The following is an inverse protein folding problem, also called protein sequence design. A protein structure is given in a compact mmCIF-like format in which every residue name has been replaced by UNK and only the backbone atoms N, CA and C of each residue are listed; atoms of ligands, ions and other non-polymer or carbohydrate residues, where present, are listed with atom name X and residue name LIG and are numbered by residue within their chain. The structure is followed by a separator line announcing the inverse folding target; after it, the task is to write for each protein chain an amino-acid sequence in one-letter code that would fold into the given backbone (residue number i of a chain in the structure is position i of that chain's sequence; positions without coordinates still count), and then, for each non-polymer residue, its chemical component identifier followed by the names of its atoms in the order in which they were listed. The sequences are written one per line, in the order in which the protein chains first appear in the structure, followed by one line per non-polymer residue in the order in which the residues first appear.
data_IF_678889476458
#
_entry.id   IF_678889476458
#
_cell.length_a   1.000
_cell.length_b   1.000
_cell.length_c   1.000
_cell.angle_alpha   90.00
_cell.angle_beta   90.00
_cell.angle_gamma   90.00
#
_symmetry.space_group_name_H-M   'P 1'
#
loop_
_entity.id
_entity.type
_entity.pdbx_description
1 polymer ?
#
# COMPACT_ATOMS: atom_id res chain seq x y z
N UNK A 1 11.37 47.58 19.30
CA UNK A 1 10.64 46.34 19.98
C UNK A 1 11.09 45.42 18.64
N UNK A 2 11.91 44.16 18.73
CA UNK A 2 12.44 44.19 17.58
C UNK A 2 12.09 42.79 17.21
N UNK A 3 12.09 42.45 16.02
CA UNK A 3 11.07 41.31 15.32
C UNK A 3 12.05 39.83 15.02
N UNK A 4 13.11 39.60 16.54
CA UNK A 4 13.38 38.78 16.66
C UNK A 4 12.51 38.05 17.88
N UNK A 5 12.27 38.73 18.69
CA UNK A 5 11.33 38.53 20.18
C UNK A 5 9.94 38.16 20.14
N UNK A 6 9.42 38.64 18.79
CA UNK A 6 8.47 37.82 18.36
C UNK A 6 8.42 36.52 17.96
N UNK A 7 9.09 36.35 17.01
CA UNK A 7 9.47 34.89 16.13
C UNK A 7 9.93 34.01 17.33
N UNK A 8 10.66 34.16 18.88
CA UNK A 8 10.75 33.36 19.52
C UNK A 8 9.73 32.88 20.39
N UNK A 9 8.87 33.75 20.40
CA UNK A 9 7.55 33.27 21.29
C UNK A 9 6.27 32.48 20.13
N UNK A 10 6.23 32.64 18.73
CA UNK A 10 5.78 32.10 18.29
C UNK A 10 6.32 30.78 18.04
N UNK A 11 7.77 30.28 18.18
CA UNK A 11 8.42 29.07 17.64
C UNK A 11 8.53 29.15 19.00
N UNK A 12 8.17 28.97 20.29
CA UNK A 12 7.74 28.69 21.75
C UNK A 12 6.43 27.87 22.09
N UNK A 13 5.72 28.48 20.93
CA UNK A 13 4.61 28.43 21.23
C UNK A 13 3.51 26.92 20.46
N UNK A 14 4.60 27.28 18.99
CA UNK A 14 4.23 25.95 18.03
C UNK A 14 4.66 24.99 18.47
N UNK A 15 6.57 24.86 19.46
CA UNK A 15 7.01 23.90 20.10
C UNK A 15 6.39 23.10 21.14
N UNK A 16 5.68 24.11 22.05
CA UNK A 16 4.39 23.55 23.48
C UNK A 16 3.40 23.28 22.46
N UNK A 17 2.55 23.62 21.53
CA UNK A 17 1.65 22.56 20.83
C UNK A 17 1.66 21.61 19.94
N UNK A 18 3.14 21.40 19.40
CA UNK A 18 3.95 20.03 19.00
C UNK A 18 4.32 19.06 19.75
N UNK A 19 4.62 19.67 21.26
CA UNK A 19 4.78 18.59 22.22
C UNK A 19 3.65 17.79 22.75
N UNK A 20 2.52 18.96 22.69
CA UNK A 20 1.63 18.48 23.53
C UNK A 20 0.88 17.28 22.46
N UNK A 21 0.62 17.80 21.24
CA UNK A 21 0.33 17.15 20.23
C UNK A 21 0.95 15.47 19.84
N UNK A 22 2.59 15.64 19.78
CA UNK A 22 3.31 14.64 20.20
C UNK A 22 3.01 13.68 21.11
N UNK A 23 3.06 13.90 22.58
CA UNK A 23 2.85 13.23 23.95
C UNK A 23 1.37 12.66 23.65
N UNK A 24 0.27 12.99 22.47
CA UNK A 24 -1.41 12.58 22.23
C UNK A 24 -0.66 11.43 21.24
N UNK A 25 -0.45 11.69 20.67
CA UNK A 25 0.30 10.71 19.31
C UNK A 25 0.56 9.58 19.93
N UNK A 26 1.42 10.14 20.88
CA UNK A 26 2.98 8.97 21.40
C UNK A 26 1.85 7.86 22.23
N UNK A 27 1.41 8.22 23.01
CA UNK A 27 0.33 7.64 24.19
C UNK A 27 -0.42 6.51 22.88
N UNK A 28 -1.26 7.25 22.18
CA UNK A 28 -2.15 6.45 21.25
C UNK A 28 -1.57 5.39 20.80
N UNK A 29 -0.53 5.96 19.77
CA UNK A 29 0.53 4.62 19.54
C UNK A 29 0.79 3.84 20.21
N UNK A 30 1.67 3.73 21.05
CA UNK A 30 2.12 3.16 22.03
C UNK A 30 1.09 1.62 22.46
N UNK A 31 -0.05 2.11 22.68
CA UNK A 31 -1.45 1.40 22.93
C UNK A 31 -2.23 0.53 21.86
N UNK A 32 -2.10 1.44 20.38
CA UNK A 32 -2.19 0.42 19.35
C UNK A 32 -1.08 -0.27 18.88
N UNK A 33 0.12 0.15 18.74
CA UNK A 33 1.44 -1.00 18.77
C UNK A 33 1.31 -1.89 19.22
N UNK A 34 0.91 -1.98 20.59
CA UNK A 34 0.68 -3.04 21.49
C UNK A 34 -0.41 -4.47 21.15
N UNK A 35 -1.84 -3.53 20.83
CA UNK A 35 -2.67 -4.22 20.15
C UNK A 35 -2.20 -5.03 19.19
N UNK A 36 -1.54 -4.42 17.97
CA UNK A 36 -1.45 -5.00 16.71
C UNK A 36 -0.16 -6.05 16.85
N UNK A 37 1.04 -5.65 17.54
CA UNK A 37 2.07 -6.48 17.57
C UNK A 37 1.53 -8.00 17.95
N UNK A 38 1.18 -7.92 19.07
CA UNK A 38 0.16 -9.20 19.81
C UNK A 38 -0.81 -10.01 18.31
N UNK A 39 -1.30 -8.84 17.59
CA UNK A 39 -1.95 -9.63 16.17
C UNK A 39 -1.21 -10.11 15.24
N UNK A 40 -0.16 -9.33 15.18
CA UNK A 40 1.18 -9.89 14.24
C UNK A 40 1.65 -10.51 14.73
N UNK A 41 2.20 -10.88 15.51
CA UNK A 41 2.82 -12.08 16.18
C UNK A 41 2.46 -13.58 15.91
N UNK A 42 1.15 -13.40 15.27
CA UNK A 42 0.10 -14.91 15.29
C UNK A 42 0.36 -14.96 14.13
N UNK A 43 0.07 -14.07 13.13
CA UNK A 43 0.28 -14.39 11.60
C UNK A 43 1.15 -14.13 10.86
N UNK A 44 2.33 -13.38 11.55
CA UNK A 44 3.71 -13.16 10.81
C UNK A 44 4.23 -14.38 10.42
N UNK A 45 4.24 -15.64 11.06
CA UNK A 45 5.46 -16.90 10.77
C UNK A 45 5.15 -17.69 9.20
N UNK A 46 3.79 -17.36 8.70
CA UNK A 46 3.36 -18.35 7.61
C UNK A 46 3.57 -17.22 6.90
N UNK A 47 2.75 -15.91 7.01
CA UNK A 47 2.85 -14.65 5.74
C UNK A 47 4.26 -14.51 5.29
N UNK A 48 5.45 -14.42 6.18
CA UNK A 48 6.74 -14.08 5.77
C UNK A 48 6.96 -14.68 4.66
N UNK A 49 7.32 -16.07 4.39
CA UNK A 49 7.85 -16.89 3.25
C UNK A 49 7.20 -16.61 1.77
N UNK A 50 5.58 -16.45 2.27
CA UNK A 50 4.89 -16.08 1.02
C UNK A 50 5.91 -14.98 0.53
N UNK A 51 5.17 -13.71 1.00
CA UNK A 51 5.31 -12.61 0.95
C UNK A 51 6.90 -12.05 0.66
N UNK A 52 7.87 -13.10 1.06
CA UNK A 52 9.16 -13.10 0.64
C UNK A 52 9.61 -13.72 -0.59
N UNK A 53 8.86 -14.57 -0.74
CA UNK A 53 8.79 -14.94 -2.34
C UNK A 53 8.53 -14.07 -3.42
N UNK A 54 6.99 -12.90 -2.94
CA UNK A 54 6.33 -12.62 -4.33
C UNK A 54 7.20 -11.37 -4.13
N UNK A 55 7.94 -10.73 -3.12
CA UNK A 55 9.27 -9.52 -3.24
C UNK A 55 10.28 -10.03 -4.26
N UNK A 56 10.59 -10.92 -3.91
CA UNK A 56 12.11 -11.62 -4.68
C UNK A 56 11.84 -11.84 -5.74
N UNK A 57 10.37 -12.34 -6.42
CA UNK A 57 9.81 -12.52 -7.74
C UNK A 57 9.81 -11.18 -8.31
N UNK A 58 8.97 -10.43 -7.73
CA UNK A 58 9.40 -8.28 -8.24
C UNK A 58 10.81 -7.70 -8.22
N UNK A 59 11.52 -8.11 -7.26
CA UNK A 59 13.14 -7.87 -7.48
C UNK A 59 13.63 -8.40 -8.91
N UNK A 60 13.04 -9.67 -9.23
CA UNK A 60 13.77 -10.02 -10.27
C UNK A 60 12.86 -9.61 -12.00
N UNK A 61 11.86 -9.21 -11.74
CA UNK A 61 11.19 -8.33 -12.77
C UNK A 61 12.09 -7.00 -13.06
N UNK A 62 11.61 -6.15 -11.90
CA UNK A 62 12.83 -5.24 -11.47
C UNK A 62 14.03 -5.01 -12.34
N UNK A 63 15.07 -5.80 -11.92
CA UNK A 63 16.34 -6.24 -12.44
C UNK A 63 16.48 -6.39 -13.75
N UNK A 64 15.59 -7.33 -14.63
CA UNK A 64 15.66 -7.86 -15.66
C UNK A 64 14.96 -6.51 -16.33
N UNK A 65 13.80 -5.61 -16.36
CA UNK A 65 13.50 -4.44 -16.69
C UNK A 65 14.95 -3.53 -16.60
N UNK A 66 15.43 -3.04 -15.55
CA UNK A 66 16.86 -2.45 -15.38
C UNK A 66 17.47 -2.65 -16.40
N UNK A 67 18.43 -4.12 -16.68
CA UNK A 67 19.21 -4.78 -17.71
C UNK A 67 18.33 -4.24 -18.91
N UNK A 68 17.03 -3.99 -19.25
CA UNK A 68 16.95 -3.63 -20.84
C UNK A 68 16.90 -2.59 -20.75
N UNK A 69 16.57 -1.67 -19.89
CA UNK A 69 17.16 -0.12 -19.89
C UNK A 69 18.40 0.13 -20.11
N UNK A 70 19.19 -0.89 -19.49
CA UNK A 70 20.87 -0.24 -19.67
C UNK A 70 21.14 -1.26 -21.12
N UNK A 71 20.47 -1.92 -21.89
CA UNK A 71 20.85 -2.12 -23.23
C UNK A 71 20.77 -0.80 -24.58
N UNK A 72 19.11 0.00 -23.63
CA UNK A 72 19.09 0.83 -24.84
C UNK A 72 19.29 2.65 -24.23
N UNK A 73 20.78 2.09 -24.20
CA UNK A 73 21.49 3.65 -23.47
C UNK A 73 21.34 4.73 -22.21
N UNK A 74 20.27 3.94 -21.48
CA UNK A 74 19.46 4.73 -20.62
C UNK A 74 19.97 4.58 -19.07
N UNK A 75 21.43 4.97 -18.93
CA UNK A 75 22.71 4.54 -18.31
C UNK A 75 21.68 5.15 -16.47
N UNK A 76 21.48 5.97 -16.37
CA UNK A 76 20.48 6.57 -14.77
C UNK A 76 19.77 5.88 -14.56
N UNK A 77 18.39 5.32 -15.75
CA UNK A 77 17.44 5.11 -15.47
C UNK A 77 17.91 3.73 -14.92
N UNK A 78 19.03 2.63 -15.53
CA UNK A 78 19.61 1.63 -15.40
C UNK A 78 19.94 1.44 -14.02
N UNK A 79 21.04 2.42 -13.73
CA UNK A 79 21.21 2.58 -12.35
C UNK A 79 20.39 2.42 -11.51
N UNK A 80 19.60 3.21 -11.05
CA UNK A 80 17.97 3.69 -10.39
C UNK A 80 17.58 2.06 -10.18
N UNK A 81 17.11 1.54 -10.86
CA UNK A 81 16.73 0.34 -11.12
C UNK A 81 17.01 -0.19 -10.84
N UNK A 82 18.24 -0.56 -10.91
CA UNK A 82 19.44 -1.61 -10.40
C UNK A 82 19.54 -1.77 -8.49
N UNK A 83 19.61 -0.43 -8.29
CA UNK A 83 19.46 0.14 -6.58
C UNK A 83 18.22 -0.60 -5.78
N UNK A 84 16.97 0.16 -6.58
CA UNK A 84 15.70 -0.32 -6.30
C UNK A 84 15.72 -2.17 -6.19
N UNK A 85 16.24 -2.82 -7.30
CA UNK A 85 16.07 -4.30 -7.21
C UNK A 85 17.21 -4.85 -5.84
N UNK A 86 18.43 -4.39 -5.71
CA UNK A 86 19.35 -4.78 -4.32
C UNK A 86 18.62 -3.92 -3.48
N UNK A 87 18.24 -3.70 -3.25
CA UNK A 87 16.79 -3.13 -1.82
C UNK A 87 15.99 -3.87 -1.89
N UNK A 88 15.13 -4.26 -2.67
CA UNK A 88 13.87 -5.04 -2.98
C UNK A 88 15.04 -6.51 -2.46
N UNK A 89 15.58 -7.30 -2.93
CA UNK A 89 16.43 -8.62 -2.36
C UNK A 89 16.79 -8.30 -1.00
N UNK A 90 17.78 -7.36 -0.62
CA UNK A 90 17.79 -7.46 0.93
C UNK A 90 16.58 -7.72 1.11
N UNK A 91 15.39 -6.83 1.32
CA UNK A 91 14.13 -6.67 2.10
C UNK A 91 13.54 -8.04 1.91
N UNK A 92 13.64 -8.92 0.77
CA UNK A 92 13.13 -10.11 0.65
C UNK A 92 14.34 -11.28 1.53
N UNK A 93 14.98 -10.82 1.67
CA UNK A 93 15.88 -12.38 2.28
C UNK A 93 16.05 -11.52 3.99
N UNK A 94 16.08 -10.59 3.93
CA UNK A 94 15.32 -9.96 5.67
C UNK A 94 14.19 -10.35 5.86
N UNK A 95 13.23 -10.52 5.55
CA UNK A 95 11.93 -10.52 5.91
C UNK A 95 12.18 -12.35 5.87
N UNK A 96 12.80 -13.14 5.73
CA UNK A 96 12.54 -14.96 5.08
C UNK A 96 13.45 -15.33 6.52
N UNK A 97 14.54 -14.73 6.71
CA UNK A 97 15.23 -15.14 8.00
C UNK A 97 15.21 -14.68 9.51
N UNK A 98 14.24 -13.52 9.74
CA UNK A 98 14.45 -12.90 10.42
C UNK A 98 12.92 -12.59 11.54
N UNK A 99 13.25 -12.65 12.83
CA UNK A 99 12.23 -12.93 13.47
C UNK A 99 11.39 -11.24 13.59
N UNK A 100 9.91 -10.90 13.65
CA UNK A 100 9.14 -9.84 13.77
C UNK A 100 9.84 -8.68 14.92
N UNK A 101 10.49 -8.93 15.70
CA UNK A 101 10.96 -8.14 16.76
C UNK A 101 12.03 -7.50 15.90
N UNK A 102 13.21 -8.59 15.35
CA UNK A 102 14.34 -7.84 14.71
C UNK A 102 14.28 -7.13 13.38
N UNK A 103 12.87 -7.62 12.63
CA UNK A 103 12.19 -6.62 11.70
C UNK A 103 11.89 -5.05 12.21
N UNK A 104 11.13 -4.97 13.49
CA UNK A 104 11.15 -3.61 13.75
C UNK A 104 12.42 -3.30 14.34
N UNK A 105 13.47 -3.71 14.86
CA UNK A 105 14.71 -3.39 15.30
C UNK A 105 15.66 -2.64 14.27
N UNK A 106 15.27 -3.27 13.27
CA UNK A 106 15.96 -2.89 11.83
C UNK A 106 14.94 -1.50 11.10
N UNK A 107 14.18 -1.56 10.97
CA UNK A 107 13.10 -0.32 10.99
C UNK A 107 13.88 0.71 11.68
N UNK A 108 13.86 0.80 13.08
CA UNK A 108 13.79 1.62 14.18
C UNK A 108 16.07 2.41 14.19
N UNK A 109 16.78 1.41 13.57
CA UNK A 109 18.01 1.42 12.99
C UNK A 109 18.26 2.23 11.57
N UNK A 110 17.11 2.33 10.95
CA UNK A 110 16.70 3.08 9.59
C UNK A 110 16.26 4.69 9.67
N UNK A 111 15.21 4.10 10.39
CA UNK A 111 15.16 5.63 10.86
C UNK A 111 15.69 6.55 11.37
N UNK A 112 16.78 6.43 12.22
CA UNK A 112 17.75 6.77 13.18
C UNK A 112 18.60 7.46 12.20
N UNK A 113 18.94 6.48 11.68
CA UNK A 113 20.08 6.70 10.62
C UNK A 113 19.52 7.80 9.30
N UNK A 114 18.40 7.65 9.16
CA UNK A 114 18.05 8.70 7.72
C UNK A 114 16.60 9.49 7.86
N UNK A 115 16.73 10.26 8.69
CA UNK A 115 15.14 11.03 9.58
C UNK A 115 14.49 11.11 7.90
N UNK A 116 15.01 11.80 7.19
CA UNK A 116 14.30 12.03 5.99
C UNK A 116 13.48 11.54 5.41
N UNK A 117 14.33 10.21 4.81
CA UNK A 117 13.46 9.22 4.28
C UNK A 117 12.72 8.40 4.84
N UNK A 118 12.51 8.07 6.09
CA UNK A 118 11.39 7.52 7.11
C UNK A 118 10.35 8.53 7.43
N UNK A 119 10.36 9.84 7.12
CA UNK A 119 9.31 10.88 7.05
C UNK A 119 8.37 10.71 6.03
N UNK A 120 9.22 10.63 4.71
CA UNK A 120 8.74 10.59 3.21
C UNK A 120 7.82 9.30 3.36
N UNK A 121 8.76 8.14 3.92
CA UNK A 121 8.44 6.88 3.48
C UNK A 121 7.13 6.57 4.17
N UNK A 122 6.75 7.04 5.78
CA UNK A 122 5.87 6.96 6.47
C UNK A 122 4.45 7.38 6.06
N UNK A 123 4.70 8.92 5.00
CA UNK A 123 3.91 9.20 4.84
C UNK A 123 3.10 8.38 3.94
N UNK A 124 3.58 7.99 2.78
CA UNK A 124 3.59 7.41 1.88
C UNK A 124 2.91 5.91 1.95
N UNK A 125 3.44 5.66 2.80
CA UNK A 125 2.98 4.13 3.82
C UNK A 125 1.84 4.23 4.31
N UNK A 126 1.07 5.14 4.96
CA UNK A 126 0.00 5.98 5.40
C UNK A 126 -0.86 6.15 4.38
N UNK A 127 -0.86 6.38 3.62
CA UNK A 127 -1.70 6.46 2.25
C UNK A 127 -1.71 5.70 1.51
N UNK A 128 -0.88 4.78 1.14
CA UNK A 128 -1.00 3.51 0.92
C UNK A 128 -1.95 2.32 1.67
N UNK A 129 -1.95 2.31 3.04
CA UNK A 129 -2.67 1.97 4.05
C UNK A 129 -4.10 2.48 3.69
N UNK A 130 -3.98 3.81 3.74
CA UNK A 130 -5.70 4.26 3.60
C UNK A 130 -6.29 4.29 2.38
N UNK A 131 -5.76 3.64 1.29
CA UNK A 131 -5.86 3.82 0.12
C UNK A 131 -6.96 2.23 0.08
N UNK A 132 -5.80 1.48 0.52
CA UNK A 132 -6.15 0.06 0.69
C UNK A 132 -7.42 -0.13 1.69
N UNK A 133 -7.47 0.32 2.47
CA UNK A 133 -8.76 0.15 3.39
C UNK A 133 -9.87 1.09 2.72
N UNK A 134 -9.92 1.73 2.01
CA UNK A 134 -11.24 2.26 1.00
C UNK A 134 -11.41 1.62 -0.03
N UNK A 135 -10.47 1.00 -0.94
CA UNK A 135 -10.46 0.17 -2.11
C UNK A 135 -11.35 -1.43 -1.51
N UNK A 136 -11.15 -1.73 -0.34
CA UNK A 136 -11.64 -2.89 0.42
C UNK A 136 -13.08 -2.84 0.58
N UNK A 137 -13.39 -1.15 1.25
CA UNK A 137 -14.37 -0.75 1.40
C UNK A 137 -15.49 -0.51 0.26
N UNK A 138 -15.45 -0.16 -0.57
CA UNK A 138 -15.61 -0.34 -1.92
C UNK A 138 -16.18 -1.45 -2.77
N UNK A 139 -15.45 -2.57 -2.73
CA UNK A 139 -16.08 -3.64 -2.76
C UNK A 139 -17.40 -4.52 -1.93
N UNK A 140 -17.60 -3.88 -0.92
CA UNK A 140 -18.65 -4.12 0.08
C UNK A 140 -20.26 -3.39 -0.49
N UNK A 141 -20.09 -2.70 -1.66
CA UNK A 141 -21.48 -2.00 -2.01
C UNK A 141 -22.04 -2.37 -3.49
N UNK A 142 -21.73 -3.97 -3.61
CA UNK A 142 -22.26 -4.06 -4.87
C UNK A 142 -22.92 -5.47 -4.83
N UNK A 143 -23.55 -6.20 -3.51
CA UNK A 143 -24.66 -6.24 -3.01
C UNK A 143 -25.93 -5.94 -3.06
N UNK A 144 -26.72 -5.38 -4.44
CA UNK A 144 -27.74 -5.17 -4.66
C UNK A 144 -28.67 -6.12 -4.12
N UNK A 145 -29.53 -6.58 -2.92
CA UNK A 145 -30.56 -7.18 -2.79
C UNK A 145 -31.72 -7.05 -3.64
N UNK A 146 -31.65 -8.27 -4.61
CA UNK A 146 -32.71 -7.95 -5.86
C UNK A 146 -34.12 -7.80 -5.29
N UNK A 147 -35.10 -7.03 -5.21
CA UNK A 147 -36.31 -7.35 -4.36
C UNK A 147 -36.91 -8.11 -4.96
N UNK A 148 -37.00 -9.60 -5.40
CA UNK A 148 -37.79 -10.87 -5.40
C UNK A 148 -39.61 -10.48 -4.43
N UNK A 149 -40.03 -9.84 -5.43
CA UNK A 149 -41.52 -10.11 -5.54
C UNK A 149 -42.22 -8.78 -6.10
N UNK A 150 -42.81 -9.28 -6.86
CA UNK A 150 -44.49 -9.37 -7.10
C UNK A 150 -44.64 -9.57 -8.41
N UNK A 151 -45.57 -10.53 -8.59
CA UNK A 151 -47.05 -10.33 -9.86
C UNK A 151 -47.15 -9.57 -11.08
N UNK A 152 -46.46 -10.26 -12.02
CA UNK A 152 -47.22 -9.45 -13.43
C UNK A 152 -47.53 -10.93 -14.66
N UNK A 153 -48.98 -11.10 -14.73
CA UNK A 153 -49.43 -12.28 -15.52
C UNK A 153 -48.71 -12.95 -16.62
N UNK A 154 -48.63 -14.01 -16.96
CA UNK A 154 -48.27 -14.46 -18.54
C UNK A 154 -48.89 -13.90 -19.48
N UNK A 155 -49.34 -13.02 -19.88
CA UNK A 155 -49.54 -12.56 -21.13
C UNK A 155 -49.22 -13.09 -22.39
N UNK A 156 -49.51 -14.62 -23.13
CA UNK A 156 -49.46 -14.52 -24.22
C UNK A 156 -49.05 -13.41 -25.68
N UNK A 157 -47.79 -13.51 -25.79
CA UNK A 157 -47.90 -12.89 -27.48
C UNK A 157 -46.93 -13.77 -28.76
N UNK A 158 -48.13 -14.36 -29.38
CA UNK A 158 -47.48 -15.86 -30.34
C UNK A 158 -46.60 -15.48 -31.07
N UNK A 159 -45.83 -16.36 -31.64
CA UNK A 159 -44.63 -16.54 -32.64
C UNK A 159 -44.94 -16.29 -33.43
N UNK A 160 -44.16 -14.85 -33.62
CA UNK A 160 -43.97 -14.31 -34.72
C UNK A 160 -43.02 -15.30 -35.84
N UNK A 161 -43.65 -15.60 -37.36
CA UNK A 161 -43.41 -16.37 -38.45
C UNK A 161 -42.29 -15.81 -39.14
N UNK A 162 -41.29 -16.67 -38.57
CA UNK A 162 -40.06 -16.63 -39.73
C UNK A 162 -40.12 -16.78 -40.99
N UNK A 163 -39.81 -15.57 -41.50
CA UNK A 163 -39.56 -15.54 -42.83
C UNK A 163 -38.45 -16.29 -43.48
N UNK A 164 -38.57 -17.21 -44.07
CA UNK A 164 -37.17 -17.67 -44.80
C UNK A 164 -36.72 -16.72 -45.70
N UNK A 165 -35.19 -17.11 -45.47
CA UNK A 165 -34.02 -16.27 -45.78
C UNK A 165 -34.03 -16.09 -47.52
N UNK A 166 -33.62 -14.96 -48.00
CA UNK A 166 -33.48 -14.35 -48.88
C UNK A 166 -32.05 -15.10 -49.85
N UNK A 167 -32.19 -16.06 -50.62
CA UNK A 167 -31.24 -16.43 -51.84
C UNK A 167 -30.50 -15.44 -52.81
N UNK A 168 -29.38 -15.66 -52.40
CA UNK A 168 -28.91 -14.71 -53.07
C UNK A 168 -28.29 -15.19 -54.57
N UNK A 169 -28.22 -14.27 -55.28
CA UNK A 169 -27.82 -14.58 -56.69
C UNK A 169 -27.73 -12.77 -57.72
N UNK A 170 -26.65 -12.63 -57.75
CA UNK A 170 -25.24 -13.11 -58.77
C UNK A 170 -24.19 -12.27 -58.89
#
# INVERSE_FOLDING_TARGET
MSTKDTIEREARSAEAKMSEAAQTVRERAEAAASDAQRAAQSYAEEGKRTAAGHIADFANAVRRAGDELSTRDQTIAARLVGEAAEGLEQVAQSISDTSVDDMVGSVQRFARRNPGAFVVGSVLAGLAVGRFVKATSERSHGAEPTPQSAYGAPTSQPPRPVAPGRPAMK
#
